data_IF_221618870535
#
_entry.id   IF_221618870535
#
_cell.length_a   1.000
_cell.length_b   1.000
_cell.length_c   1.000
_cell.angle_alpha   90.00
_cell.angle_beta   90.00
_cell.angle_gamma   90.00
#
_symmetry.space_group_name_H-M   'P 1'
#
loop_
_entity.id
_entity.type
_entity.pdbx_description
1 polymer ?
#
# COMPACT_ATOMS: atom_id res chain seq x y z
N UNK A 1 -25.16 14.82 0.08
CA UNK A 1 -24.81 15.62 0.87
C UNK A 1 -23.21 14.94 1.35
N UNK A 2 -23.89 14.10 2.33
CA UNK A 2 -22.88 13.18 3.19
C UNK A 2 -21.78 12.40 2.85
N UNK A 3 -21.49 11.66 1.45
CA UNK A 3 -20.63 11.36 1.08
C UNK A 3 -19.90 11.89 0.48
N UNK A 4 -19.66 13.24 -0.21
CA UNK A 4 -18.63 14.02 -0.12
C UNK A 4 -17.61 14.52 1.00
N UNK A 5 -18.77 14.89 2.45
CA UNK A 5 -18.13 14.88 3.64
C UNK A 5 -17.04 13.90 3.86
N UNK A 6 -17.72 12.83 4.04
CA UNK A 6 -16.87 11.60 4.20
C UNK A 6 -15.68 11.74 3.77
N UNK A 7 -15.44 11.83 2.27
CA UNK A 7 -14.27 11.66 1.78
C UNK A 7 -13.56 12.31 1.97
N UNK A 8 -13.91 14.06 2.67
CA UNK A 8 -13.05 14.99 3.00
C UNK A 8 -12.30 14.70 4.12
N UNK A 9 -13.75 14.14 4.88
CA UNK A 9 -12.77 13.73 6.72
C UNK A 9 -11.72 12.27 6.52
N UNK A 10 -11.99 11.14 5.44
CA UNK A 10 -11.32 10.26 4.83
C UNK A 10 -9.81 10.96 4.68
N UNK A 11 -9.68 11.85 3.45
CA UNK A 11 -8.42 12.77 2.69
C UNK A 11 -7.68 13.31 4.32
N UNK A 12 -8.78 14.15 4.99
CA UNK A 12 -8.01 14.99 6.38
C UNK A 12 -7.37 13.97 6.98
N UNK A 13 -8.17 12.31 7.32
CA UNK A 13 -7.66 11.41 7.92
C UNK A 13 -6.03 10.70 7.72
N UNK A 14 -6.31 10.57 6.42
CA UNK A 14 -4.97 10.27 5.05
C UNK A 14 -3.46 11.03 5.57
N UNK A 15 -4.11 12.31 5.37
CA UNK A 15 -2.66 13.23 5.65
C UNK A 15 -2.17 13.59 6.87
N UNK A 16 -3.01 13.23 7.72
CA UNK A 16 -2.46 12.98 9.08
C UNK A 16 -1.48 11.88 9.64
N UNK A 17 -2.32 10.89 9.15
CA UNK A 17 -1.57 9.54 8.88
C UNK A 17 -0.02 9.53 8.54
N UNK A 18 -0.15 10.02 7.36
CA UNK A 18 0.87 10.17 6.83
C UNK A 18 2.04 11.23 6.79
N UNK A 19 2.05 12.15 7.86
CA UNK A 19 2.64 12.79 8.28
C UNK A 19 3.39 12.24 9.39
N UNK A 20 2.52 11.86 10.94
CA UNK A 20 2.88 11.34 12.22
C UNK A 20 3.03 9.93 11.82
N UNK A 21 2.57 9.21 11.38
CA UNK A 21 3.16 7.93 11.04
C UNK A 21 2.85 6.95 9.23
N UNK A 22 4.42 7.45 9.22
CA UNK A 22 4.73 7.45 7.35
C UNK A 22 4.77 6.11 6.64
N UNK A 23 5.28 5.46 7.89
CA UNK A 23 5.66 3.67 7.73
C UNK A 23 3.91 3.22 7.73
N UNK A 24 3.28 3.39 8.62
CA UNK A 24 1.71 2.49 8.54
C UNK A 24 1.18 2.87 7.44
N UNK A 25 0.96 4.46 6.83
CA UNK A 25 0.81 4.92 5.70
C UNK A 25 1.14 3.83 4.51
N UNK A 26 2.48 4.09 3.87
CA UNK A 26 3.42 3.36 3.00
C UNK A 26 2.48 1.85 3.41
N UNK A 27 2.34 0.80 4.23
CA UNK A 27 0.88 -0.40 4.24
C UNK A 27 0.25 -0.53 3.57
N UNK A 28 -0.55 0.84 3.51
CA UNK A 28 -2.07 0.69 2.51
C UNK A 28 -1.99 0.05 1.33
N UNK A 29 -2.71 -0.62 0.81
CA UNK A 29 -4.16 -1.04 1.35
C UNK A 29 -3.98 -1.98 2.10
N UNK A 30 -4.74 -2.36 3.18
CA UNK A 30 -4.04 -3.09 4.53
C UNK A 30 -5.66 -4.78 4.43
N UNK A 31 -6.82 -4.43 2.92
CA UNK A 31 -7.32 -5.38 2.78
C UNK A 31 -7.66 -6.18 1.46
N UNK A 32 -6.45 -5.61 0.62
CA UNK A 32 -6.27 -6.26 -0.50
C UNK A 32 -5.10 -7.45 -0.36
N UNK A 33 -5.46 -8.43 -1.83
CA UNK A 33 -4.69 -9.54 -1.13
C UNK A 33 -2.87 -9.08 -1.37
N UNK A 34 -2.39 -7.71 -1.60
CA UNK A 34 -1.11 -6.87 -1.81
C UNK A 34 -0.85 -5.73 -1.00
N UNK A 35 -0.37 -5.18 -0.47
CA UNK A 35 0.01 -4.24 -0.54
C UNK A 35 0.71 -3.36 -1.19
N UNK A 36 1.03 -1.81 -1.17
CA UNK A 36 2.42 -1.42 -1.87
C UNK A 36 3.47 -1.83 -2.24
N UNK A 37 3.57 -2.50 -3.32
CA UNK A 37 4.82 -3.21 -3.72
C UNK A 37 6.21 -2.13 -3.50
N UNK A 38 6.96 -2.96 -3.32
CA UNK A 38 8.52 -2.25 -3.26
C UNK A 38 8.81 -2.29 -4.90
N UNK A 39 8.66 -1.09 -5.48
CA UNK A 39 9.16 -0.35 -6.36
C UNK A 39 10.90 -0.59 -6.38
N UNK A 40 11.47 -0.17 -5.28
CA UNK A 40 12.81 0.32 -5.20
C UNK A 40 13.45 -1.21 -5.22
N UNK A 41 13.16 -2.41 -4.77
CA UNK A 41 13.53 -3.82 -4.61
C UNK A 41 13.18 -4.40 -6.18
N UNK A 42 11.96 -4.25 -7.25
CA UNK A 42 11.82 -4.46 -7.93
C UNK A 42 12.70 -4.12 -8.77
N UNK A 43 13.21 -3.07 -9.13
CA UNK A 43 14.27 -2.13 -10.03
C UNK A 43 15.39 -2.50 -9.57
N UNK A 44 16.11 -3.26 -8.23
CA UNK A 44 17.44 -3.83 -8.51
C UNK A 44 17.53 -4.86 -8.19
N UNK A 45 16.25 -5.79 -8.21
CA UNK A 45 16.60 -7.10 -7.85
C UNK A 45 15.16 -8.23 -8.56
N UNK A 46 15.30 -7.07 -9.84
CA UNK A 46 14.21 -7.55 -10.69
C UNK A 46 13.90 -9.24 -10.93
N UNK A 47 12.85 -9.78 -10.30
CA UNK A 47 12.66 -11.26 -11.14
C UNK A 47 11.88 -11.81 -12.03
N UNK A 48 11.49 -11.39 -13.11
CA UNK A 48 10.97 -11.63 -14.07
C UNK A 48 10.74 -13.30 -14.91
N UNK A 49 11.57 -14.68 -13.60
CA UNK A 49 11.01 -15.55 -14.34
C UNK A 49 9.49 -16.23 -13.45
N UNK A 50 8.69 -16.60 -13.55
CA UNK A 50 8.14 -17.65 -13.17
C UNK A 50 8.70 -18.85 -12.31
N UNK A 51 8.92 -18.79 -11.00
CA UNK A 51 9.38 -19.81 -9.99
C UNK A 51 8.52 -20.78 -9.67
N UNK A 52 7.89 -22.11 -10.23
CA UNK A 52 7.22 -22.88 -9.48
C UNK A 52 7.35 -23.47 -8.28
N UNK A 53 6.54 -22.80 -7.18
CA UNK A 53 6.97 -22.85 -6.08
C UNK A 53 6.51 -24.86 -5.74
N UNK A 54 7.72 -25.45 -6.21
CA UNK A 54 7.41 -27.19 -5.63
C UNK A 54 7.64 -26.88 -4.12
N UNK A 55 5.90 -27.04 -3.51
CA UNK A 55 5.91 -27.44 -1.58
C UNK A 55 5.93 -29.04 -1.96
N UNK A 56 7.37 -29.38 -1.49
CA UNK A 56 7.57 -31.35 -1.20
C UNK A 56 6.69 -31.57 0.11
#
# INVERSE_FOLDING_TARGET
>A
KETIDYFCDTMISAVKLANENPEDFQEYPKTLGVCRPDDTRAIKELDVRFKQQTNF
#
